data_IF_368259328926
#
_entry.id   IF_368259328926
#
_cell.length_a   1.000
_cell.length_b   1.000
_cell.length_c   1.000
_cell.angle_alpha   90.00
_cell.angle_beta   90.00
_cell.angle_gamma   90.00
#
_symmetry.space_group_name_H-M   'P 1'
#
loop_
_entity.id
_entity.type
_entity.pdbx_description
1 polymer ?
#
# COMPACT_ATOMS: atom_id res chain seq x y z
N UNK A 1 51.51 -31.92 -14.91
CA UNK A 1 50.40 -31.13 -16.21
C UNK A 1 50.29 -29.93 -15.13
N UNK A 2 50.94 -28.69 -16.05
CA UNK A 2 50.30 -27.27 -15.69
C UNK A 2 48.71 -27.06 -16.04
N UNK A 3 47.67 -27.37 -15.34
CA UNK A 3 46.70 -26.72 -16.01
C UNK A 3 46.57 -25.47 -16.28
N UNK A 4 46.23 -25.16 -17.38
CA UNK A 4 45.82 -23.27 -18.01
C UNK A 4 45.01 -22.97 -17.34
N UNK A 5 44.62 -21.95 -17.42
CA UNK A 5 43.84 -20.88 -16.53
C UNK A 5 42.58 -21.18 -17.10
N UNK A 6 42.25 -22.01 -18.17
CA UNK A 6 41.30 -21.72 -19.16
C UNK A 6 40.84 -23.31 -18.36
N UNK A 7 41.46 -24.48 -18.12
CA UNK A 7 41.19 -25.54 -17.54
C UNK A 7 40.35 -25.36 -16.20
N UNK A 8 41.13 -24.45 -15.68
CA UNK A 8 40.98 -24.59 -13.94
C UNK A 8 39.83 -23.83 -14.22
N UNK A 9 39.39 -22.25 -14.81
CA UNK A 9 37.89 -21.78 -14.93
C UNK A 9 36.95 -22.41 -15.31
N UNK A 10 37.23 -23.44 -16.80
CA UNK A 10 35.91 -24.50 -17.22
C UNK A 10 35.58 -25.50 -15.79
N UNK A 11 36.63 -25.77 -15.49
CA UNK A 11 36.56 -27.15 -13.59
C UNK A 11 35.44 -26.59 -13.09
N UNK A 12 35.85 -25.15 -12.48
CA UNK A 12 34.88 -24.21 -11.71
C UNK A 12 33.80 -24.17 -11.90
N UNK A 13 33.41 -23.33 -13.50
CA UNK A 13 32.37 -23.56 -13.58
C UNK A 13 31.42 -24.36 -13.87
N UNK A 14 31.79 -25.83 -14.38
CA UNK A 14 31.63 -26.49 -14.48
C UNK A 14 30.66 -27.15 -12.64
N UNK A 15 31.54 -27.10 -12.03
CA UNK A 15 31.35 -27.81 -10.98
C UNK A 15 30.53 -26.76 -10.03
N UNK A 16 30.79 -25.31 -10.19
CA UNK A 16 29.32 -24.82 -9.91
C UNK A 16 28.09 -24.65 -10.53
N UNK A 17 27.54 -24.96 -11.66
CA UNK A 17 26.24 -25.61 -12.45
C UNK A 17 26.24 -26.80 -11.56
N UNK A 18 27.20 -27.97 -11.62
CA UNK A 18 26.56 -28.90 -11.05
C UNK A 18 26.08 -28.85 -9.48
N UNK A 19 26.91 -28.40 -8.44
CA UNK A 19 26.18 -28.20 -7.03
C UNK A 19 24.94 -27.26 -7.80
N UNK A 20 24.50 -25.66 -8.18
CA UNK A 20 23.36 -25.34 -8.14
C UNK A 20 22.22 -26.10 -8.47
N UNK A 21 22.58 -26.98 -9.85
CA UNK A 21 21.64 -27.93 -10.07
C UNK A 21 21.42 -28.96 -9.38
N UNK A 22 22.23 -29.60 -8.54
CA UNK A 22 21.86 -31.00 -7.59
C UNK A 22 20.91 -30.00 -6.71
N UNK A 23 21.18 -28.80 -5.88
CA UNK A 23 20.85 -27.73 -4.93
C UNK A 23 19.45 -27.59 -5.38
N UNK A 24 19.13 -27.05 -6.25
CA UNK A 24 17.99 -27.57 -7.05
C UNK A 24 16.93 -29.06 -7.25
N UNK A 25 17.28 -29.72 -7.62
CA UNK A 25 16.89 -30.93 -7.19
C UNK A 25 16.60 -31.38 -6.51
N UNK A 26 17.47 -30.85 -4.63
CA UNK A 26 16.99 -31.53 -3.55
C UNK A 26 16.36 -31.07 -2.86
N UNK A 27 16.46 -29.67 -3.20
CA UNK A 27 15.59 -28.40 -2.13
C UNK A 27 14.20 -28.80 -2.25
N UNK A 28 12.91 -29.06 -1.81
CA UNK A 28 11.65 -29.07 -1.67
C UNK A 28 10.91 -27.67 -1.81
N UNK A 29 10.19 -27.51 -3.07
CA UNK A 29 9.21 -26.78 -3.37
C UNK A 29 8.29 -25.36 -2.25
N UNK A 30 9.15 -24.53 -2.64
CA UNK A 30 8.19 -23.52 -1.17
C UNK A 30 7.18 -22.79 -2.17
N UNK A 31 6.12 -22.83 -1.42
CA UNK A 31 4.70 -22.50 -1.70
C UNK A 31 4.77 -21.53 -1.60
N UNK A 32 5.07 -20.42 -0.54
CA UNK A 32 5.28 -19.31 0.04
C UNK A 32 6.63 -18.33 0.24
N UNK A 33 6.69 -16.74 -0.39
CA UNK A 33 7.30 -16.22 0.28
C UNK A 33 7.76 -15.75 0.93
N UNK A 34 7.88 -15.77 2.30
CA UNK A 34 7.83 -14.78 3.40
C UNK A 34 8.46 -13.48 2.95
N UNK A 35 9.61 -13.16 2.56
CA UNK A 35 10.14 -12.08 2.26
C UNK A 35 9.23 -11.43 1.25
N UNK A 36 8.78 -11.98 0.10
CA UNK A 36 8.08 -11.13 -1.01
C UNK A 36 6.43 -11.02 -0.50
N UNK A 37 6.24 -11.72 0.50
CA UNK A 37 4.87 -11.58 1.10
C UNK A 37 4.04 -12.64 -0.20
N UNK A 38 4.03 -13.38 -0.68
CA UNK A 38 3.33 -13.42 -2.34
C UNK A 38 3.56 -15.41 -2.17
N UNK A 39 2.63 -16.02 -3.08
CA UNK A 39 2.81 -17.38 -3.26
C UNK A 39 3.76 -17.16 -4.23
N UNK A 40 4.44 -18.54 -4.42
CA UNK A 40 5.33 -18.84 -5.39
C UNK A 40 4.77 -19.64 -6.29
N UNK A 41 5.18 -19.44 -7.54
CA UNK A 41 5.04 -20.04 -8.82
C UNK A 41 5.15 -21.99 -8.83
N UNK A 42 3.67 -22.52 -8.71
CA UNK A 42 3.89 -23.81 -8.96
C UNK A 42 4.31 -24.37 -10.82
N UNK A 43 4.98 -25.66 -10.26
CA UNK A 43 4.89 -27.00 -11.64
C UNK A 43 4.18 -26.34 -12.84
N UNK A 44 4.19 -25.19 -14.24
CA UNK A 44 2.98 -25.39 -14.36
C UNK A 44 2.58 -26.75 -15.37
N UNK A 45 1.55 -26.70 -15.22
CA UNK A 45 0.43 -28.27 -16.05
C UNK A 45 0.67 -28.46 -17.49
N UNK A 46 1.35 -29.06 -18.22
CA UNK A 46 1.40 -29.21 -19.46
C UNK A 46 0.12 -29.15 -20.03
N UNK A 47 0.07 -28.57 -20.86
CA UNK A 47 -1.01 -28.75 -22.44
C UNK A 47 -0.63 -28.32 -23.67
N UNK A 48 -0.98 -28.64 -25.12
CA UNK A 48 -0.60 -28.60 -26.30
C UNK A 48 -0.72 -27.08 -26.60
N UNK A 49 -2.09 -26.71 -25.60
CA UNK A 49 -2.89 -25.20 -26.25
C UNK A 49 -2.09 -23.70 -25.42
N UNK A 50 -1.33 -24.41 -23.87
CA UNK A 50 -0.21 -23.33 -23.52
C UNK A 50 0.90 -23.33 -24.31
N UNK A 51 1.78 -24.57 -24.71
CA UNK A 51 2.66 -24.19 -25.49
C UNK A 51 2.62 -23.90 -26.64
N UNK A 52 1.44 -23.52 -27.77
CA UNK A 52 1.39 -22.98 -28.48
C UNK A 52 1.25 -21.83 -28.36
N UNK A 53 0.64 -21.05 -27.76
CA UNK A 53 0.33 -19.89 -27.11
C UNK A 53 1.25 -19.11 -26.24
N UNK A 54 2.06 -19.73 -26.07
CA UNK A 54 3.49 -19.54 -25.07
C UNK A 54 3.31 -19.39 -24.27
N UNK A 55 2.40 -19.42 -23.13
CA UNK A 55 1.39 -19.44 -21.81
C UNK A 55 2.89 -19.96 -21.31
N UNK A 56 2.72 -21.37 -21.42
CA UNK A 56 3.18 -22.90 -21.05
C UNK A 56 5.07 -22.19 -20.49
N UNK A 57 5.70 -21.67 -21.44
CA UNK A 57 7.00 -20.98 -21.38
C UNK A 57 6.76 -19.79 -20.07
N UNK A 58 6.66 -19.10 -20.52
CA UNK A 58 5.90 -17.85 -19.42
C UNK A 58 6.03 -18.32 -17.84
N UNK A 59 5.23 -19.27 -17.69
CA UNK A 59 4.65 -20.27 -16.49
C UNK A 59 5.69 -21.13 -15.60
N UNK A 60 6.16 -21.58 -16.88
CA UNK A 60 7.63 -22.23 -16.58
C UNK A 60 8.96 -21.28 -15.64
N UNK A 61 9.24 -20.31 -16.56
CA UNK A 61 10.18 -19.46 -16.54
C UNK A 61 10.01 -18.46 -15.00
N UNK A 62 8.59 -18.68 -15.03
CA UNK A 62 8.42 -17.57 -13.52
C UNK A 62 8.74 -19.09 -12.10
N UNK A 63 8.00 -19.71 -12.54
CA UNK A 63 8.41 -21.22 -11.78
C UNK A 63 9.92 -21.48 -11.47
N UNK A 64 10.91 -21.57 -12.37
CA UNK A 64 12.13 -21.45 -11.77
C UNK A 64 12.62 -20.17 -11.53
N UNK A 65 12.44 -19.08 -11.78
CA UNK A 65 12.51 -18.11 -10.90
C UNK A 65 12.36 -18.09 -9.70
N UNK A 66 10.89 -18.15 -9.48
CA UNK A 66 10.50 -18.20 -7.92
C UNK A 66 11.22 -19.85 -7.11
N UNK A 67 11.28 -20.76 -7.75
CA UNK A 67 11.73 -21.99 -7.13
C UNK A 67 13.38 -22.10 -6.79
N UNK A 68 14.20 -21.27 -7.60
CA UNK A 68 15.63 -20.84 -7.82
C UNK A 68 16.46 -21.17 -6.45
N UNK A 69 17.46 -21.99 -5.94
CA UNK A 69 17.79 -22.18 -4.96
C UNK A 69 18.26 -21.05 -4.53
N UNK A 70 18.38 -20.98 -3.31
CA UNK A 70 19.06 -19.40 -2.37
C UNK A 70 18.51 -17.73 -3.16
N UNK A 71 17.00 -17.89 -3.76
CA UNK A 71 16.81 -17.01 -4.42
C UNK A 71 17.31 -15.82 -3.96
N UNK A 72 16.79 -15.40 -2.25
CA UNK A 72 16.61 -14.33 -1.76
C UNK A 72 18.30 -13.84 -2.03
N UNK A 73 19.16 -14.67 -1.27
CA UNK A 73 20.60 -14.72 -1.74
C UNK A 73 20.91 -13.49 -3.33
N UNK A 74 20.71 -14.40 -4.01
CA UNK A 74 20.72 -13.76 -5.65
C UNK A 74 19.92 -12.63 -5.37
N UNK A 75 19.11 -12.27 -5.36
CA UNK A 75 18.58 -10.87 -5.11
C UNK A 75 19.24 -9.86 -4.53
N UNK A 76 19.95 -10.40 -3.18
CA UNK A 76 20.87 -9.27 -2.67
C UNK A 76 22.19 -9.27 -3.24
N UNK A 77 22.61 -10.29 -3.77
CA UNK A 77 23.64 -10.35 -3.98
C UNK A 77 23.74 -9.22 -5.85
N UNK A 78 22.44 -9.48 -6.58
CA UNK A 78 22.07 -8.63 -7.70
C UNK A 78 22.07 -7.11 -7.86
N UNK A 79 21.29 -6.38 -6.12
CA UNK A 79 20.63 -5.83 -5.81
C UNK A 79 22.55 -4.52 -5.66
N UNK A 80 23.51 -5.89 -4.66
CA UNK A 80 24.76 -5.19 -4.50
C UNK A 80 25.56 -4.70 -5.56
N UNK A 81 26.09 -5.65 -6.50
CA UNK A 81 26.31 -5.03 -7.48
C UNK A 81 25.85 -4.02 -8.50
N UNK A 82 24.43 -3.82 -8.47
CA UNK A 82 23.88 -3.18 -9.02
C UNK A 82 24.06 -1.45 -8.56
N UNK A 83 24.09 -1.56 -7.29
CA UNK A 83 24.58 -0.42 -6.68
C UNK A 83 25.77 0.13 -6.43
N UNK A 84 26.85 -0.80 -6.62
CA UNK A 84 28.11 -0.81 -6.91
C UNK A 84 28.44 -0.25 -8.19
N UNK A 85 27.66 0.11 -9.80
CA UNK A 85 27.79 0.13 -10.64
C UNK A 85 26.71 1.68 -10.60
N UNK A 86 26.89 2.21 -9.85
CA UNK A 86 25.55 3.51 -9.03
C UNK A 86 24.35 3.51 -9.86
N UNK A 87 23.39 2.79 -10.28
CA UNK A 87 22.22 2.86 -10.39
C UNK A 87 21.85 3.72 -9.47
N UNK A 88 21.06 4.40 -9.47
CA UNK A 88 19.86 5.08 -9.21
C UNK A 88 18.59 4.54 -8.44
N UNK A 89 17.70 3.43 -8.99
CA UNK A 89 17.11 2.42 -8.71
C UNK A 89 17.32 1.12 -9.17
N UNK A 90 16.80 0.20 -8.28
CA UNK A 90 16.71 -1.15 -8.63
C UNK A 90 15.50 -1.45 -8.07
N UNK A 91 14.59 -2.44 -9.02
CA UNK A 91 13.29 -3.10 -9.29
C UNK A 91 12.35 -1.97 -8.82
N UNK A 92 12.72 -0.66 -9.20
CA UNK A 92 11.51 0.43 -8.77
C UNK A 92 11.82 1.10 -7.51
N UNK A 93 13.03 1.07 -7.14
CA UNK A 93 12.97 1.33 -6.10
C UNK A 93 14.54 2.09 -5.19
N UNK A 94 13.86 3.42 -5.00
CA UNK A 94 15.27 4.57 -5.45
C UNK A 94 15.84 4.12 -3.29
N UNK A 95 17.43 4.46 -3.10
CA UNK A 95 18.17 4.19 -2.29
C UNK A 95 18.25 5.75 -2.16
N UNK A 96 17.19 6.42 -0.74
CA UNK A 96 17.28 7.86 -0.09
C UNK A 96 18.09 7.79 0.82
N UNK A 97 18.22 8.95 1.44
CA UNK A 97 18.99 9.53 2.26
C UNK A 97 18.36 9.46 3.50
N UNK A 98 19.22 8.70 4.73
CA UNK A 98 18.40 8.61 5.80
C UNK A 98 17.78 7.20 5.83
N UNK A 99 18.10 6.27 4.91
CA UNK A 99 17.76 4.38 5.01
C UNK A 99 16.59 4.63 4.13
N UNK A 100 16.14 5.52 3.64
CA UNK A 100 14.43 5.44 3.65
C UNK A 100 15.08 4.14 1.88
N UNK A 101 13.71 3.71 1.74
CA UNK A 101 13.83 3.19 0.08
C UNK A 101 12.38 3.66 -0.48
N UNK A 102 12.57 4.19 -1.02
CA UNK A 102 11.52 4.74 -1.61
C UNK A 102 11.05 4.33 -2.84
N UNK A 103 9.48 4.07 -3.17
CA UNK A 103 8.82 3.90 -4.41
C UNK A 103 9.52 4.73 -5.28
N UNK A 104 9.96 4.15 -6.76
CA UNK A 104 10.01 4.85 -7.68
C UNK A 104 8.19 4.87 -8.77
N UNK A 105 7.81 6.12 -9.29
CA UNK A 105 6.88 5.96 -10.44
C UNK A 105 6.99 6.22 -11.50
N UNK A 106 7.55 6.02 -12.11
CA UNK A 106 7.84 6.07 -13.58
C UNK A 106 6.37 7.00 -14.75
N UNK A 107 6.60 7.76 -15.24
CA UNK A 107 5.46 8.35 -16.28
C UNK A 107 4.90 7.44 -17.30
N UNK A 108 6.00 6.26 -17.38
CA UNK A 108 6.44 5.04 -18.56
C UNK A 108 4.78 4.19 -17.80
N UNK A 109 4.71 4.27 -16.59
CA UNK A 109 3.90 2.56 -15.85
C UNK A 109 2.33 3.53 -16.07
N UNK A 110 2.10 5.14 -16.16
CA UNK A 110 0.99 5.48 -16.19
C UNK A 110 0.04 5.63 -17.30
N UNK A 111 -1.05 4.80 -17.54
CA UNK A 111 -1.67 4.87 -18.58
C UNK A 111 -2.47 6.38 -18.00
N UNK A 112 -1.83 7.56 -19.47
CA UNK A 112 -2.97 8.90 -19.02
C UNK A 112 -4.16 8.69 -19.60
N UNK A 113 -4.58 7.85 -20.33
CA UNK A 113 -6.22 7.76 -20.53
C UNK A 113 -6.79 7.17 -19.06
N UNK A 114 -6.18 5.77 -18.83
CA UNK A 114 -6.70 5.53 -17.12
C UNK A 114 -6.85 6.99 -16.14
N UNK A 115 -6.23 7.36 -16.22
CA UNK A 115 -5.63 8.44 -15.21
C UNK A 115 -6.82 9.39 -15.39
N UNK A 116 -7.12 9.73 -16.85
CA UNK A 116 -8.24 10.47 -17.29
C UNK A 116 -9.41 10.10 -16.28
N UNK A 117 -9.66 8.77 -16.90
CA UNK A 117 -10.88 7.96 -16.75
C UNK A 117 -11.30 7.65 -15.51
N UNK A 118 -10.29 7.60 -14.42
CA UNK A 118 -10.70 7.87 -13.05
C UNK A 118 -10.45 8.90 -12.74
N UNK A 119 -10.04 10.11 -12.60
CA UNK A 119 -10.58 11.59 -12.65
C UNK A 119 -12.17 11.81 -12.93
N UNK A 120 -12.61 11.13 -14.35
CA UNK A 120 -13.87 11.45 -14.53
C UNK A 120 -14.74 10.93 -13.79
N UNK A 121 -14.56 9.71 -12.99
CA UNK A 121 -15.41 8.92 -12.71
C UNK A 121 -15.41 9.80 -10.94
N UNK A 122 -14.50 9.50 -10.38
CA UNK A 122 -14.45 10.51 -9.77
C UNK A 122 -15.33 11.37 -9.00
N UNK A 123 -15.16 12.78 -10.12
CA UNK A 123 -15.83 14.13 -10.53
C UNK A 123 -17.04 13.62 -9.96
N UNK A 124 -17.85 12.80 -10.98
CA UNK A 124 -18.83 12.73 -10.92
C UNK A 124 -19.60 11.81 -10.11
N UNK A 125 -19.05 10.92 -8.99
CA UNK A 125 -19.02 10.26 -8.01
C UNK A 125 -19.79 11.93 -7.13
N UNK A 126 -18.40 12.72 -7.02
CA UNK A 126 -18.38 13.49 -5.65
C UNK A 126 -19.66 14.82 -6.21
N UNK A 127 -19.73 15.07 -7.46
CA UNK A 127 -20.94 16.00 -7.60
C UNK A 127 -22.19 15.38 -7.28
N UNK A 128 -22.20 14.33 -7.57
CA UNK A 128 -23.45 13.50 -7.13
C UNK A 128 -24.10 13.55 -5.90
N UNK A 129 -23.04 13.08 -4.76
CA UNK A 129 -23.28 12.72 -3.62
C UNK A 129 -22.87 14.16 -2.84
N UNK A 130 -22.22 15.41 -3.16
CA UNK A 130 -22.02 16.78 -2.82
C UNK A 130 -23.49 17.52 -3.08
N UNK A 131 -24.18 17.26 -3.96
CA UNK A 131 -25.50 17.44 -4.16
C UNK A 131 -26.73 16.75 -2.82
N UNK A 132 -26.17 15.60 -2.88
CA UNK A 132 -27.32 14.87 -2.18
C UNK A 132 -27.19 15.02 -0.53
N UNK A 133 -25.54 14.79 -0.46
CA UNK A 133 -25.38 14.82 1.36
C UNK A 133 -24.84 16.38 1.41
N UNK A 134 -24.65 17.02 0.87
CA UNK A 134 -23.71 18.03 1.30
C UNK A 134 -22.09 18.15 0.52
N UNK A 135 -22.29 19.44 0.72
CA UNK A 135 -20.50 19.33 0.54
C UNK A 135 -19.62 19.19 1.45
N UNK A 136 -19.69 19.46 2.01
CA UNK A 136 -19.08 19.65 3.90
C UNK A 136 -19.05 17.98 4.26
N UNK A 137 -20.12 16.85 3.49
CA UNK A 137 -20.13 15.82 4.18
C UNK A 137 -19.52 14.61 3.10
N UNK A 138 -19.02 15.22 1.62
CA UNK A 138 -18.41 14.77 1.02
C UNK A 138 -17.15 15.06 0.34
N UNK A 139 -15.73 14.40 1.02
CA UNK A 139 -14.46 14.70 1.16
C UNK A 139 -13.82 13.42 0.53
N UNK A 140 -12.50 13.93 -0.39
CA UNK A 140 -11.54 13.35 -1.13
C UNK A 140 -10.59 13.56 -0.56
N UNK A 141 -9.78 12.68 -0.39
CA UNK A 141 -8.11 12.99 0.01
C UNK A 141 -7.07 12.06 -0.55
N UNK A 142 -6.34 12.64 -1.46
CA UNK A 142 -5.29 11.99 -2.60
C UNK A 142 -4.03 12.12 -1.44
N UNK A 143 -3.68 10.98 -0.97
CA UNK A 143 -2.56 11.55 -0.18
C UNK A 143 -1.23 10.89 -1.21
N UNK A 144 -0.61 12.14 -1.35
CA UNK A 144 1.05 12.60 -1.90
C UNK A 144 2.04 11.12 -1.31
N UNK A 145 2.44 10.10 -2.21
CA UNK A 145 3.91 9.42 -1.67
C UNK A 145 5.14 9.86 -1.13
N UNK A 146 5.61 9.12 -0.28
CA UNK A 146 6.65 9.30 0.23
C UNK A 146 8.03 10.05 -1.30
N UNK A 147 7.94 9.45 -1.88
CA UNK A 147 8.85 10.32 -3.71
C UNK A 147 8.12 11.23 -3.56
N UNK A 148 6.98 11.86 -3.27
CA UNK A 148 6.27 13.40 -3.76
C UNK A 148 6.96 14.62 -2.04
N UNK A 149 6.99 13.56 -1.08
CA UNK A 149 6.60 14.84 0.07
C UNK A 149 8.39 14.77 0.74
N UNK A 150 9.03 13.20 0.21
CA UNK A 150 10.66 13.14 0.80
C UNK A 150 11.09 13.51 -0.25
N UNK A 151 11.01 14.28 -1.26
CA UNK A 151 11.69 14.55 -2.56
C UNK A 151 13.24 14.72 -2.32
N UNK A 152 13.76 15.57 -1.10
CA UNK A 152 14.99 16.00 -0.81
C UNK A 152 15.54 15.03 -0.86
N UNK A 153 15.48 13.91 0.17
CA UNK A 153 15.79 12.95 0.19
C UNK A 153 16.53 11.73 -0.91
N UNK A 154 15.76 12.17 -2.02
CA UNK A 154 16.43 11.21 -3.17
C UNK A 154 17.48 11.12 -3.76
N UNK A 155 18.07 10.22 -4.64
CA UNK A 155 19.36 10.31 -5.29
C UNK A 155 19.06 11.48 -6.14
N UNK A 156 20.31 11.95 -6.81
CA UNK A 156 20.75 13.02 -7.90
C UNK A 156 19.97 12.23 -9.14
N UNK A 157 18.78 13.11 -9.65
CA UNK A 157 18.17 12.63 -10.94
C UNK A 157 17.08 11.40 -10.69
N UNK A 158 16.62 12.02 -10.02
CA UNK A 158 15.86 10.78 -9.65
C UNK A 158 14.58 10.88 -10.04
N UNK A 159 13.33 10.59 -11.25
CA UNK A 159 12.12 11.05 -12.23
C UNK A 159 11.26 10.16 -11.43
N UNK A 160 10.29 11.10 -11.54
CA UNK A 160 8.72 9.93 -11.30
C UNK A 160 7.39 10.97 -11.91
N UNK A 161 6.50 10.30 -11.65
CA UNK A 161 5.00 10.95 -12.13
C UNK A 161 5.31 12.23 -11.17
N UNK A 162 4.22 13.17 -11.62
CA UNK A 162 4.30 14.22 -10.98
C UNK A 162 2.73 14.75 -10.66
N UNK A 163 3.10 14.18 -9.19
CA UNK A 163 1.51 13.74 -8.06
C UNK A 163 0.91 15.24 -7.95
N UNK A 164 1.70 16.39 -8.00
CA UNK A 164 1.24 17.68 -7.75
C UNK A 164 0.21 18.26 -8.67
N UNK A 165 0.74 17.83 -9.84
CA UNK A 165 0.00 18.83 -11.17
C UNK A 165 -1.41 17.87 -11.36
N UNK A 166 -1.34 16.19 -10.93
CA UNK A 166 -2.46 16.08 -11.14
C UNK A 166 -3.42 15.60 -10.09
N UNK A 167 -3.16 16.29 -8.74
CA UNK A 167 -3.73 16.60 -7.29
C UNK A 167 -4.14 17.69 -7.83
N UNK A 168 -3.46 19.37 -8.22
CA UNK A 168 -4.06 20.42 -8.86
C UNK A 168 -5.43 19.99 -9.69
N UNK A 169 -5.38 19.23 -10.81
CA UNK A 169 -5.97 19.22 -11.55
C UNK A 169 -7.17 18.18 -10.93
N UNK A 170 -7.07 17.10 -10.02
CA UNK A 170 -8.64 17.04 -9.05
C UNK A 170 -9.59 18.16 -8.37
N UNK A 171 -8.23 18.83 -7.78
CA UNK A 171 -8.82 19.92 -6.85
C UNK A 171 -9.78 21.17 -7.90
N UNK A 172 -9.14 21.46 -8.98
CA UNK A 172 -9.68 22.59 -9.76
C UNK A 172 -11.05 21.66 -10.59
N UNK A 173 -10.89 20.75 -10.46
CA UNK A 173 -12.71 19.45 -11.25
C UNK A 173 -13.56 19.35 -9.94
N UNK A 174 -13.13 19.47 -9.12
CA UNK A 174 -13.90 18.92 -7.76
C UNK A 174 -15.11 20.19 -7.09
N UNK A 175 -16.00 19.74 -6.88
CA UNK A 175 -17.18 21.11 -6.27
C UNK A 175 -15.71 22.12 -4.88
N UNK A 176 -16.12 22.91 -4.51
CA UNK A 176 -15.33 23.58 -3.64
C UNK A 176 -15.89 23.33 -2.03
N UNK A 177 -14.60 22.83 -1.15
CA UNK A 177 -14.83 22.29 -0.04
C UNK A 177 -14.96 20.85 0.16
N UNK A 178 -14.75 20.08 -1.37
CA UNK A 178 -14.64 18.84 -0.91
C UNK A 178 -13.58 17.67 -0.94
N UNK A 179 -12.54 18.32 -0.99
CA UNK A 179 -11.17 18.17 -1.74
C UNK A 179 -10.06 18.57 -0.33
N UNK A 180 -9.56 17.56 0.70
CA UNK A 180 -8.81 17.74 1.62
C UNK A 180 -7.10 17.54 1.63
N UNK A 181 -6.69 18.49 1.57
CA UNK A 181 -5.49 18.82 0.93
C UNK A 181 -4.69 18.81 1.78
N UNK A 182 -4.19 17.43 1.57
CA UNK A 182 -2.74 16.55 2.92
C UNK A 182 -1.27 17.66 2.82
N UNK A 183 -1.60 18.27 1.31
CA UNK A 183 0.28 17.87 1.21
C UNK A 183 1.01 18.84 1.90
N UNK A 184 0.54 19.91 2.47
CA UNK A 184 0.85 21.06 3.31
C UNK A 184 1.64 20.56 4.70
N UNK A 185 0.44 20.12 5.09
CA UNK A 185 0.55 19.18 6.82
C UNK A 185 1.63 17.99 7.03
N UNK A 186 1.97 16.90 5.87
CA UNK A 186 2.59 16.66 5.85
C UNK A 186 3.85 17.13 5.43
N UNK A 187 4.29 18.16 4.34
CA UNK A 187 5.44 18.27 4.29
C UNK A 187 5.90 19.58 5.29
N UNK A 188 5.27 19.99 6.34
CA UNK A 188 5.77 20.74 7.41
C UNK A 188 6.02 19.66 8.58
N UNK A 189 5.76 18.75 8.13
CA UNK A 189 6.16 17.27 9.19
C UNK A 189 7.27 16.16 8.49
N UNK A 190 7.74 16.84 7.38
CA UNK A 190 8.78 15.94 6.89
C UNK A 190 9.90 15.34 7.33
N UNK A 191 10.35 15.93 8.24
CA UNK A 191 11.48 15.78 8.68
C UNK A 191 11.32 14.63 10.37
N UNK A 192 10.08 14.49 10.33
CA UNK A 192 9.45 13.54 11.29
C UNK A 192 9.63 12.43 10.39
N UNK A 193 9.07 11.18 11.45
CA UNK A 193 9.17 9.56 11.01
C UNK A 193 7.46 9.52 10.22
N UNK A 194 7.11 10.30 9.70
CA UNK A 194 6.14 9.71 8.87
C UNK A 194 5.80 8.96 7.41
N UNK A 195 6.83 8.59 6.95
CA UNK A 195 7.00 7.16 6.16
C UNK A 195 7.89 6.47 6.21
N UNK A 196 7.08 5.02 6.32
CA UNK A 196 8.17 3.85 6.76
C UNK A 196 9.25 3.72 5.70
N UNK A 197 10.58 3.38 6.44
CA UNK A 197 11.74 3.79 5.46
C UNK A 197 12.01 2.47 4.38
N UNK A 198 11.00 1.13 4.63
CA UNK A 198 10.94 0.06 4.49
C UNK A 198 9.84 -0.22 3.52
N UNK A 199 8.83 0.46 3.59
CA UNK A 199 7.70 0.35 3.25
C UNK A 199 6.82 1.16 2.29
N UNK A 200 6.12 1.07 1.35
CA UNK A 200 5.79 2.61 0.83
C UNK A 200 4.15 3.22 1.36
N UNK A 201 3.60 2.74 2.41
CA UNK A 201 2.62 3.19 3.44
C UNK A 201 3.30 4.74 4.24
N UNK A 202 2.68 5.55 4.54
CA UNK A 202 2.52 6.49 5.63
C UNK A 202 2.70 5.84 6.98
N UNK A 203 3.56 6.06 8.57
CA UNK A 203 3.44 5.73 9.23
C UNK A 203 1.73 6.04 10.19
N UNK A 204 1.71 5.50 11.63
CA UNK A 204 0.60 5.89 11.80
C UNK A 204 0.58 7.42 11.86
N UNK A 205 1.68 8.18 12.64
CA UNK A 205 1.95 9.37 12.24
C UNK A 205 1.69 10.27 11.55
N UNK A 206 2.20 10.09 10.30
CA UNK A 206 1.91 10.51 9.07
C UNK A 206 0.32 10.72 8.77
N UNK A 207 -0.04 9.56 9.14
CA UNK A 207 -1.70 9.30 9.02
C UNK A 207 -2.66 10.32 10.19
N UNK A 208 -2.10 10.25 11.06
CA UNK A 208 -2.43 11.47 12.60
C UNK A 208 -2.68 12.50 12.03
N UNK A 209 -1.46 13.74 11.57
CA UNK A 209 -1.36 15.07 10.97
C UNK A 209 -2.21 14.36 9.48
N UNK A 210 -3.00 13.76 8.81
CA UNK A 210 -3.63 13.96 7.52
C UNK A 210 -4.97 13.74 8.36
N UNK A 211 -5.04 13.14 9.50
CA UNK A 211 -6.54 12.53 10.23
C UNK A 211 -6.50 14.20 10.29
N UNK A 212 -5.68 15.15 11.10
CA UNK A 212 -5.95 16.40 12.13
C UNK A 212 -6.74 17.60 10.90
N UNK A 213 -5.86 17.35 9.88
CA UNK A 213 -6.41 17.82 8.70
C UNK A 213 -8.09 17.71 8.23
N UNK A 214 -8.11 16.38 8.22
CA UNK A 214 -9.20 16.26 7.71
C UNK A 214 -10.63 16.31 9.05
N UNK A 215 -9.89 16.21 10.15
CA UNK A 215 -10.92 16.60 10.57
C UNK A 215 -11.32 17.66 10.90
N UNK A 216 -10.89 18.61 11.15
CA UNK A 216 -11.02 20.25 11.05
C UNK A 216 -11.82 20.45 9.79
N UNK A 217 -11.35 20.06 8.34
CA UNK A 217 -12.20 20.62 7.35
C UNK A 217 -13.43 20.08 7.28
N UNK A 218 -13.46 18.59 7.75
CA UNK A 218 -15.23 17.99 7.78
C UNK A 218 -15.55 18.80 9.29
N UNK A 219 -15.29 19.75 9.32
CA UNK A 219 -15.99 20.42 10.79
C UNK A 219 -16.26 19.87 12.12
N UNK A 220 -14.90 18.42 12.41
CA UNK A 220 -15.02 17.70 13.91
C UNK A 220 -13.96 19.02 14.64
N UNK A 221 -13.83 18.80 16.06
CA UNK A 221 -12.97 18.84 16.75
C UNK A 221 -11.93 17.73 16.56
N UNK A 222 -10.66 17.75 15.96
CA UNK A 222 -9.74 16.95 16.08
C UNK A 222 -9.38 16.50 17.48
N UNK A 223 -9.39 15.11 17.55
CA UNK A 223 -8.35 14.31 18.71
C UNK A 223 -7.17 14.53 18.55
N UNK A 224 -6.14 15.38 19.93
CA UNK A 224 -5.04 15.46 20.11
C UNK A 224 -4.31 14.17 19.96
N UNK A 225 -3.11 13.97 19.95
CA UNK A 225 -1.91 12.97 20.31
C UNK A 225 -2.47 12.41 22.09
N UNK A 226 -2.30 13.30 22.77
CA UNK A 226 -2.59 12.88 23.87
C UNK A 226 -3.67 12.39 24.16
N UNK A 227 -5.09 12.21 23.70
CA UNK A 227 -6.18 11.32 23.72
C UNK A 227 -5.94 10.24 23.62
N UNK A 228 -4.96 10.01 22.94
CA UNK A 228 -4.46 7.94 22.59
C UNK A 228 -3.37 7.44 23.63
N UNK A 229 -3.01 6.42 23.46
CA UNK A 229 -2.23 5.53 24.00
C UNK A 229 -1.56 5.35 23.10
N UNK A 230 -0.38 5.79 22.59
CA UNK A 230 0.13 5.55 21.84
C UNK A 230 1.57 4.38 22.28
N UNK A 231 1.17 3.15 21.50
CA UNK A 231 2.07 1.78 21.58
C UNK A 231 2.97 1.41 20.76
N UNK A 232 4.02 1.03 21.09
CA UNK A 232 5.06 0.64 20.21
C UNK A 232 4.71 -0.91 19.50
N UNK A 233 4.34 -1.68 19.02
CA UNK A 233 3.54 -3.11 18.68
C UNK A 233 4.61 -4.04 18.01
N UNK A 234 5.84 -3.00 17.22
CA UNK A 234 6.84 -3.81 16.16
C UNK A 234 7.71 -2.75 16.34
N UNK A 235 8.80 -3.36 16.54
CA UNK A 235 10.35 -2.56 15.95
C UNK A 235 10.74 -3.52 14.77
N UNK A 236 10.24 -4.15 14.36
CA UNK A 236 11.00 -5.39 13.71
C UNK A 236 10.09 -5.62 12.21
N UNK A 237 10.05 -4.41 11.57
CA UNK A 237 8.94 -4.28 10.38
C UNK A 237 9.83 -4.01 8.72
N UNK A 238 9.79 -4.93 8.46
CA UNK A 238 10.37 -4.94 6.86
C UNK A 238 9.42 -5.26 5.76
N UNK A 239 8.91 -3.88 4.90
CA UNK A 239 7.53 -3.69 4.04
C UNK A 239 8.12 -4.32 2.87
N UNK A 240 7.54 -4.03 1.99
CA UNK A 240 7.64 -4.19 0.71
C UNK A 240 8.19 -3.62 -0.28
N UNK A 241 8.94 -2.46 -0.12
CA UNK A 241 10.41 -2.23 -0.97
C UNK A 241 11.36 -2.86 -0.40
N UNK A 242 11.35 -3.08 1.17
CA UNK A 242 12.48 -3.79 1.59
C UNK A 242 12.45 -4.81 0.63
N UNK A 243 11.63 -5.78 0.32
CA UNK A 243 11.33 -7.41 -0.09
C UNK A 243 11.71 -7.11 -1.77
N UNK A 244 11.62 -6.22 -2.45
CA UNK A 244 12.24 -5.77 -3.78
C UNK A 244 13.21 -5.78 -3.99
N UNK A 245 14.31 -5.43 -3.08
CA UNK A 245 15.89 -5.12 -3.04
C UNK A 245 16.54 -6.02 -2.14
N UNK A 246 15.97 -6.75 -1.02
CA UNK A 246 16.39 -7.54 -0.24
C UNK A 246 17.85 -6.65 0.17
N UNK A 247 17.64 -5.74 1.11
CA UNK A 247 18.72 -5.16 1.35
C UNK A 247 18.74 -5.13 2.93
N UNK A 248 20.27 -5.13 3.59
CA UNK A 248 20.47 -4.65 4.90
C UNK A 248 20.20 -3.75 5.45
N UNK A 249 19.29 -3.40 6.02
CA UNK A 249 18.55 -2.16 6.42
C UNK A 249 17.96 -1.76 7.70
N UNK A 250 17.94 -0.42 8.26
CA UNK A 250 17.21 -0.81 9.66
C UNK A 250 15.82 -1.14 9.66
N UNK A 251 14.83 -2.16 10.49
CA UNK A 251 13.51 -2.35 10.55
C UNK A 251 12.84 -1.09 10.61
N UNK A 252 11.55 -1.02 10.65
CA UNK A 252 10.84 0.28 10.64
C UNK A 252 10.44 -0.03 12.21
N UNK A 253 9.07 0.98 12.64
CA UNK A 253 8.54 0.74 13.99
C UNK A 253 7.07 0.81 13.50
N UNK A 254 5.95 -0.03 13.87
CA UNK A 254 4.90 0.23 14.09
C UNK A 254 4.55 0.50 15.52
N UNK A 255 3.59 1.67 14.96
CA UNK A 255 2.83 2.32 16.66
C UNK A 255 1.62 2.21 16.33
N UNK A 256 0.76 1.77 17.48
CA UNK A 256 -0.67 1.65 17.48
C UNK A 256 -1.42 3.05 18.15
N UNK A 257 -2.54 3.37 17.63
CA UNK A 257 -2.99 4.85 18.35
C UNK A 257 -4.55 4.43 19.12
N UNK A 258 -4.85 3.82 20.36
CA UNK A 258 -5.63 3.58 21.19
C UNK A 258 -6.36 4.72 21.67
N UNK A 259 -7.81 4.99 21.45
CA UNK A 259 -8.38 6.31 22.01
C UNK A 259 -8.46 5.79 24.07
N UNK A 260 -8.19 7.25 24.50
CA UNK A 260 -7.97 6.71 25.70
C UNK A 260 -9.55 6.92 26.34
N UNK A 261 -10.70 7.27 25.67
CA UNK A 261 -11.95 7.57 26.04
C UNK A 261 -12.32 5.48 25.77
N UNK A 262 -13.50 5.74 27.12
CA UNK A 262 -13.98 4.60 26.90
C UNK A 262 -14.88 4.14 25.89
N UNK A 263 -14.46 4.02 24.59
CA UNK A 263 -14.72 3.51 23.15
C UNK A 263 -15.02 2.32 22.77
N UNK A 264 -15.89 1.84 22.76
CA UNK A 264 -16.55 0.19 22.21
C UNK A 264 -16.59 0.12 20.93
N UNK A 265 -15.56 -0.67 20.47
CA UNK A 265 -16.07 -1.26 19.25
C UNK A 265 -16.39 -2.47 18.64
N UNK A 266 -17.30 -2.51 17.77
CA UNK A 266 -17.83 -3.59 16.85
C UNK A 266 -17.37 -3.71 15.32
N UNK A 267 -16.20 -4.21 15.15
CA UNK A 267 -16.42 -5.06 13.71
C UNK A 267 -16.54 -6.05 13.00
N UNK A 268 -16.53 -6.13 11.82
CA UNK A 268 -17.73 -7.08 10.54
C UNK A 268 -16.76 -7.07 9.65
N UNK A 269 -15.85 -8.35 9.66
CA UNK A 269 -15.34 -8.04 8.21
C UNK A 269 -15.87 -8.95 6.85
N UNK A 270 -16.13 -8.55 6.36
CA UNK A 270 -16.48 -9.25 5.01
C UNK A 270 -18.01 -10.48 5.46
N UNK A 271 -18.88 -9.16 5.67
CA UNK A 271 -19.92 -9.86 6.69
C UNK A 271 -19.86 -10.96 7.24
N UNK A 272 -19.04 -11.78 7.68
CA UNK A 272 -18.50 -13.16 8.27
C UNK A 272 -17.66 -13.16 9.67
N UNK A 273 -16.57 -12.57 10.06
CA UNK A 273 -15.68 -12.06 11.03
C UNK A 273 -16.19 -10.68 11.75
N UNK A 274 -16.38 -11.13 13.08
CA UNK A 274 -16.42 -10.04 13.84
C UNK A 274 -15.35 -10.24 15.08
N UNK A 275 -15.51 -8.88 15.73
CA UNK A 275 -13.67 -8.63 16.62
C UNK A 275 -14.38 -7.36 17.13
N UNK A 276 -13.97 -6.84 18.17
CA UNK A 276 -14.29 -5.98 19.27
C UNK A 276 -13.04 -5.49 19.08
N UNK A 277 -12.08 -5.15 18.46
CA UNK A 277 -10.86 -4.29 18.56
C UNK A 277 -10.50 -3.54 16.93
N UNK A 278 -9.54 -2.55 16.59
CA UNK A 278 -9.36 -2.13 15.38
C UNK A 278 -8.00 -2.44 14.79
N UNK A 279 -7.29 -3.13 15.98
CA UNK A 279 -5.82 -3.40 15.40
C UNK A 279 -6.27 -5.33 15.55
N UNK A 280 -5.50 -6.28 14.32
CA UNK A 280 -5.36 -7.41 14.04
C UNK A 280 -4.01 -7.58 14.83
N UNK A 281 -3.66 -8.17 16.08
CA UNK A 281 -2.32 -8.19 16.55
C UNK A 281 -1.54 -9.11 15.92
N UNK A 282 -2.60 -10.35 15.61
CA UNK A 282 -1.76 -11.73 14.52
C UNK A 282 -1.05 -11.56 13.68
N UNK A 283 -1.31 -10.16 12.99
CA UNK A 283 -0.54 -9.61 12.01
C UNK A 283 0.53 -9.39 11.99
N UNK A 284 1.27 -9.30 13.28
CA UNK A 284 2.44 -9.10 13.77
C UNK A 284 3.58 -9.72 13.40
N UNK A 285 2.94 -11.04 13.66
CA UNK A 285 3.71 -12.44 13.44
C UNK A 285 4.65 -12.38 12.75
N UNK A 286 3.51 -12.36 10.88
CA UNK A 286 3.64 -11.89 10.00
C UNK A 286 4.84 -11.22 9.69
N UNK A 287 4.98 -11.12 7.83
CA UNK A 287 5.85 -10.52 7.55
C UNK A 287 5.09 -9.32 7.18
N UNK A 288 4.06 -9.06 6.61
CA UNK A 288 2.57 -8.17 6.22
C UNK A 288 2.42 -7.58 7.84
N UNK A 289 3.14 -7.24 8.36
CA UNK A 289 2.95 -6.56 9.74
C UNK A 289 1.45 -5.19 9.92
N UNK A 290 2.17 -4.04 8.69
CA UNK A 290 1.15 -3.54 8.39
C UNK A 290 -0.28 -3.71 8.29
N UNK A 291 -0.62 -4.86 8.04
CA UNK A 291 -1.77 -5.52 8.44
C UNK A 291 -2.44 -5.48 9.44
N UNK A 292 -1.84 -5.15 10.70
CA UNK A 292 -2.35 -4.97 11.97
C UNK A 292 -3.31 -4.04 12.15
N UNK A 293 -3.32 -2.82 11.03
CA UNK A 293 -4.63 -1.91 11.16
C UNK A 293 -5.52 -2.33 10.57
N UNK A 294 -6.60 -2.65 10.87
CA UNK A 294 -8.13 -3.02 10.64
C UNK A 294 -7.75 -4.57 9.90
N UNK A 295 -7.18 -5.58 9.76
CA UNK A 295 -7.11 -6.52 9.79
C UNK A 295 -6.58 -6.70 8.17
N UNK A 296 -5.82 -5.68 7.56
CA UNK A 296 -5.41 -5.38 5.95
C UNK A 296 -6.16 -5.36 5.14
N UNK A 297 -6.37 -5.97 3.96
CA UNK A 297 -7.09 -5.45 2.77
C UNK A 297 -8.43 -6.55 2.67
N UNK A 298 -9.77 -5.99 2.92
CA UNK A 298 -10.70 -6.79 3.00
C UNK A 298 -11.90 -5.87 1.87
N UNK A 299 -12.22 -6.62 1.48
CA UNK A 299 -13.64 -6.15 0.36
C UNK A 299 -14.12 -5.05 1.43
N UNK A 300 -14.91 -5.41 2.29
CA UNK A 300 -16.19 -4.57 3.38
C UNK A 300 -15.69 -4.61 4.71
N UNK A 301 -15.26 -3.51 5.45
CA UNK A 301 -15.29 -3.81 6.78
C UNK A 301 -16.27 -2.71 7.73
N UNK A 302 -17.12 -2.97 8.32
CA UNK A 302 -18.21 -2.63 8.95
C UNK A 302 -17.72 -2.14 10.75
N UNK A 303 -17.64 -1.14 11.11
CA UNK A 303 -17.18 -0.37 12.46
C UNK A 303 -18.36 0.13 13.32
N UNK A 304 -18.60 -0.57 14.17
CA UNK A 304 -19.68 0.36 14.87
C UNK A 304 -19.34 0.77 16.04
N UNK A 305 -19.19 2.06 16.75
CA UNK A 305 -18.86 2.51 18.28
C UNK A 305 -20.34 2.87 19.17
N UNK A 306 -19.52 3.39 20.34
CA UNK A 306 -20.79 3.38 21.29
C UNK A 306 -20.90 5.34 20.42
N UNK A 307 -21.03 5.75 20.45
CA UNK A 307 -21.40 6.98 19.51
C UNK A 307 -23.04 6.76 19.49
N UNK A 308 -23.81 8.07 19.96
CA UNK A 308 -25.10 7.79 19.16
C UNK A 308 -25.84 9.40 18.47
N UNK A 309 -24.99 9.70 17.76
CA UNK A 309 -24.63 10.89 16.91
C UNK A 309 -25.01 10.76 15.45
N UNK A 310 -25.66 9.67 14.98
CA UNK A 310 -26.50 9.45 13.70
C UNK A 310 -25.73 9.30 12.27
N UNK A 311 -24.28 9.62 12.84
CA UNK A 311 -23.27 10.02 11.60
C UNK A 311 -22.70 8.80 11.07
N UNK A 312 -22.96 8.38 9.63
CA UNK A 312 -22.54 7.43 9.06
C UNK A 312 -21.90 7.29 7.96
N UNK A 313 -20.33 6.63 8.12
CA UNK A 313 -19.13 7.26 7.28
C UNK A 313 -18.66 6.20 6.02
N UNK A 314 -19.06 6.39 5.02
CA UNK A 314 -18.25 5.35 4.35
C UNK A 314 -17.22 5.88 4.05
N UNK A 315 -16.25 5.28 3.69
CA UNK A 315 -14.42 5.13 3.38
C UNK A 315 -14.51 4.06 1.84
N UNK A 316 -14.15 5.11 0.75
CA UNK A 316 -13.99 4.28 -0.13
C UNK A 316 -12.52 4.59 -0.12
N UNK A 317 -11.59 3.48 -0.49
CA UNK A 317 -10.14 3.27 -0.01
C UNK A 317 -8.84 2.49 -0.38
N UNK A 318 -7.75 2.81 -0.73
CA UNK A 318 -7.09 1.89 -0.54
C UNK A 318 -6.33 1.61 0.74
N UNK A 319 -4.97 0.85 0.64
CA UNK A 319 -4.31 0.31 1.91
C UNK A 319 -4.05 1.89 2.92
N UNK A 320 -3.51 3.03 2.37
CA UNK A 320 -3.49 3.85 3.01
C UNK A 320 -4.58 4.34 4.37
N UNK A 321 -5.46 4.15 4.25
CA UNK A 321 -6.88 3.90 4.86
C UNK A 321 -6.58 3.17 6.51
N UNK A 322 -5.96 2.00 6.20
CA UNK A 322 -6.08 1.21 7.11
C UNK A 322 -5.30 1.91 8.67
N UNK A 323 -4.22 2.47 9.05
CA UNK A 323 -3.80 3.36 9.77
C UNK A 323 -3.97 4.65 10.13
N UNK A 324 -5.59 5.45 8.72
CA UNK A 324 -5.93 6.61 8.89
C UNK A 324 -7.49 6.09 9.49
N UNK A 325 -8.25 5.16 9.76
CA UNK A 325 -9.63 4.78 9.81
C UNK A 325 -9.24 4.95 11.74
N UNK A 326 -8.63 3.76 12.32
CA UNK A 326 -8.80 3.83 13.62
C UNK A 326 -8.86 5.27 14.02
N UNK A 327 -8.17 6.32 13.70
CA UNK A 327 -8.60 7.60 14.30
C UNK A 327 -9.73 8.17 13.88
N UNK A 328 -10.37 8.21 12.34
CA UNK A 328 -11.57 8.62 12.12
C UNK A 328 -12.69 7.81 12.46
N UNK A 329 -12.90 6.85 12.77
CA UNK A 329 -13.75 6.16 13.70
C UNK A 329 -14.51 6.48 14.85
N UNK A 330 -13.87 7.83 15.94
CA UNK A 330 -14.07 7.88 16.83
C UNK A 330 -15.19 9.13 16.68
N UNK A 331 -15.14 9.37 15.85
CA UNK A 331 -16.05 10.32 15.22
C UNK A 331 -17.50 10.12 15.02
N UNK A 332 -17.77 8.80 14.74
CA UNK A 332 -19.05 8.20 13.71
C UNK A 332 -19.67 7.08 14.89
N UNK A 333 -20.93 7.05 14.69
CA UNK A 333 -21.94 5.79 15.30
C UNK A 333 -21.08 4.68 14.53
N UNK A 334 -21.37 4.60 13.32
CA UNK A 334 -21.06 3.67 12.10
C UNK A 334 -19.87 3.91 11.08
N UNK A 335 -18.90 3.34 10.37
CA UNK A 335 -18.21 3.64 9.58
C UNK A 335 -17.62 2.03 8.57
N UNK A 336 -18.33 2.36 7.46
CA UNK A 336 -17.82 1.14 6.20
C UNK A 336 -16.85 1.78 5.40
N UNK A 337 -15.78 0.45 5.33
CA UNK A 337 -14.74 0.39 4.36
C UNK A 337 -14.64 -0.11 3.11
N UNK A 338 -14.96 0.22 2.17
CA UNK A 338 -14.93 -0.81 1.03
C UNK A 338 -13.50 -0.35 0.04
N UNK A 339 -13.06 -1.32 -0.51
CA UNK A 339 -11.62 -1.70 -1.24
C UNK A 339 -12.12 -2.11 -2.61
N UNK A 340 -12.52 -0.91 -4.05
CA UNK A 340 -12.81 -1.75 -5.03
C UNK A 340 -11.98 -2.54 -5.71
N UNK A 341 -10.81 -2.93 -5.13
CA UNK A 341 -10.04 -4.20 -5.67
C UNK A 341 -10.77 -5.49 -5.36
N UNK A 342 -11.49 -5.40 -4.36
CA UNK A 342 -12.40 -6.61 -3.85
C UNK A 342 -13.62 -6.89 -4.01
N UNK A 343 -13.78 -5.79 -3.57
CA UNK A 343 -15.51 -5.34 -3.50
C UNK A 343 -16.42 -5.13 -4.68
N UNK A 344 -17.35 -5.55 -5.49
CA UNK A 344 -17.86 -5.87 -6.66
C UNK A 344 -19.42 -4.55 -6.71
N UNK A 345 -20.10 -4.99 -5.70
CA UNK A 345 -21.59 -4.34 -5.40
C UNK A 345 -21.54 -2.94 -5.95
N UNK A 346 -22.66 -2.98 -6.22
CA UNK A 346 -22.91 -1.33 -6.45
C UNK A 346 -22.75 -0.29 -5.11
N UNK A 347 -22.34 0.44 -5.13
CA UNK A 347 -21.66 2.00 -4.00
C UNK A 347 -23.39 2.87 -3.58
N UNK A 348 -23.76 3.12 -4.74
CA UNK A 348 -24.94 3.65 -5.07
C UNK A 348 -25.96 2.90 -4.00
N UNK A 349 -26.37 1.88 -4.20
CA UNK A 349 -27.35 0.81 -3.12
C UNK A 349 -26.97 0.73 -1.96
N UNK A 350 -25.44 0.39 -2.12
CA UNK A 350 -24.90 0.56 -0.26
C UNK A 350 -25.16 1.66 -0.05
N UNK A 351 -25.02 2.89 -0.53
CA UNK A 351 -24.93 4.06 0.38
C UNK A 351 -26.70 4.45 0.48
N UNK A 352 -27.35 3.96 0.19
CA UNK A 352 -28.81 4.43 0.29
C UNK A 352 -29.22 3.51 1.34
N UNK A 353 -28.90 1.94 1.30
CA UNK A 353 -29.25 0.98 2.10
C UNK A 353 -29.05 0.99 3.64
N UNK A 354 -27.57 1.93 3.91
CA UNK A 354 -26.86 1.96 5.01
C UNK A 354 -27.18 3.29 5.31
N UNK A 355 -27.91 4.37 4.61
CA UNK A 355 -28.32 5.30 5.20
C UNK A 355 -27.01 6.43 5.60
N UNK A 356 -25.94 6.37 4.70
CA UNK A 356 -24.66 6.97 4.74
C UNK A 356 -24.66 8.35 4.83
N UNK A 357 -24.30 9.05 5.66
CA UNK A 357 -24.08 10.78 6.23
C UNK A 357 -23.11 11.28 5.60
N UNK A 358 -22.04 10.85 5.27
CA UNK A 358 -21.04 11.40 4.94
C UNK A 358 -20.11 9.98 4.31
N UNK A 359 -19.30 10.49 3.21
CA UNK A 359 -18.12 9.85 2.52
C UNK A 359 -16.91 10.46 2.45
N UNK A 360 -15.51 9.63 2.64
CA UNK A 360 -14.41 9.63 2.22
C UNK A 360 -13.84 9.16 1.30
N UNK A 361 -13.71 9.57 -0.11
CA UNK A 361 -12.62 8.63 -1.01
C UNK A 361 -10.82 9.25 -0.67
N UNK A 362 -10.89 7.47 0.03
CA UNK A 362 -8.96 7.85 0.69
C UNK A 362 -7.85 7.24 -0.07
N UNK A 363 -6.86 7.83 -1.06
CA UNK A 363 -6.57 6.87 -1.90
C UNK A 363 -5.04 7.34 -1.70
N UNK A 364 -4.22 6.65 -1.51
CA UNK A 364 -2.61 7.22 -2.16
C UNK A 364 -2.78 7.50 -3.55
N UNK A 365 -2.19 8.77 -4.18
CA UNK A 365 -1.89 9.42 -5.07
C UNK A 365 -2.09 8.52 -6.77
N UNK A 366 -0.42 7.47 -6.21
CA UNK A 366 -0.24 6.91 -7.02
C UNK A 366 -1.29 5.60 -7.61
N UNK A 367 -1.87 5.13 -6.84
CA UNK A 367 -2.20 4.09 -6.32
C UNK A 367 -3.90 4.08 -7.31
N UNK A 368 -4.08 5.47 -6.95
CA UNK A 368 -5.51 6.12 -8.09
C UNK A 368 -5.67 6.09 -8.99
N UNK A 369 -4.46 6.74 -9.46
CA UNK A 369 -3.95 7.03 -10.66
C UNK A 369 -3.82 5.41 -11.83
N UNK A 370 -3.44 4.51 -11.25
CA UNK A 370 -3.16 3.52 -11.61
C UNK A 370 -4.36 2.85 -12.42
N UNK A 371 -5.42 3.15 -10.30
CA UNK A 371 -6.60 1.98 -10.31
C UNK A 371 -7.48 1.42 -11.89
N UNK A 372 -7.78 0.26 -11.45
CA UNK A 372 -8.29 0.00 -13.25
C UNK A 372 -9.81 -0.79 -12.78
N UNK A 373 -10.29 -0.51 -11.17
CA UNK A 373 -11.51 -0.61 -10.40
C UNK A 373 -12.42 0.96 -10.41
N UNK A 374 -11.85 1.98 -10.64
CA UNK A 374 -12.81 2.94 -10.47
C UNK A 374 -13.89 3.03 -11.35
N UNK A 375 -14.22 1.67 -11.93
CA UNK A 375 -15.68 1.76 -12.25
C UNK A 375 -16.86 1.89 -11.64
N UNK A 376 -16.50 1.14 -9.98
CA UNK A 376 -17.24 0.92 -9.36
C UNK A 376 -17.87 1.88 -8.40
N UNK A 377 -17.27 3.18 -8.80
CA UNK A 377 -18.07 4.81 -8.55
C UNK A 377 -19.34 4.70 -8.93
N UNK A 378 -19.34 4.20 -10.36
CA UNK A 378 -20.75 4.12 -11.49
C UNK A 378 -21.47 3.08 -11.19
N UNK A 379 -21.78 2.34 -10.47
CA UNK A 379 -22.65 1.31 -9.87
C UNK A 379 -23.19 1.58 -8.37
#
# INVERSE_FOLDING_TARGET
>A
MKLTFNKIFFCFFTLLWSVLIICNLVTPEKTFSENENRLLAKLPKYTNEKLINGEYMNELDEYINDQFVFRDNWIYIKTMAERAMLKPDINSVYFAEDGYLIEKHDKSDVSEEQAQKNKDRLINFVKKYAEKLGEDRVNVMMVPTASMVLKDKLPPFATGYDQDAYIDEVIEALPKGTFIDVRNILNQHKEEYIYYRTDHHWTALGAFYAYEQWATDAGFMPLSQEQFDITLASDQFFGTLHSRVNVNVKPDEIYLYKIKEDMNYQLLYNLTDHTDTLYDLSKLEGKDKYSVYMGGNNALVEVKTNNKNGRRLLVIKDSYAHSFVPLAVNHYEETFMIDFRYYNAGVEEFIEENKITDVLVLYNTMNFVKDKNTLNFLK
#
